data_IF_122671155990
#
_entry.id   IF_122671155990
#
_cell.length_a   1.000
_cell.length_b   1.000
_cell.length_c   1.000
_cell.angle_alpha   90.00
_cell.angle_beta   90.00
_cell.angle_gamma   90.00
#
_symmetry.space_group_name_H-M   'P 1'
#
loop_
_entity.id
_entity.type
_entity.pdbx_description
1 polymer ?
#
# COMPACT_ATOMS: atom_id res chain seq x y z
N UNK A 1 12.41 -18.01 60.72
CA UNK A 1 12.85 -17.48 59.45
C UNK A 1 11.73 -17.84 58.20
N UNK A 2 11.78 -16.26 58.16
CA UNK A 2 10.95 -16.25 56.80
C UNK A 2 11.20 -16.02 55.15
N UNK A 3 10.84 -17.01 54.40
CA UNK A 3 10.90 -16.84 53.71
C UNK A 3 10.35 -15.91 52.44
N UNK A 4 10.94 -15.00 51.94
CA UNK A 4 10.27 -14.19 51.33
C UNK A 4 10.19 -14.32 50.01
N UNK A 5 9.24 -15.14 49.03
CA UNK A 5 9.76 -15.45 47.38
C UNK A 5 9.40 -14.00 46.76
N UNK A 6 10.22 -13.60 46.03
CA UNK A 6 10.31 -12.62 45.11
C UNK A 6 9.73 -13.58 43.71
N UNK A 7 8.51 -12.61 43.32
CA UNK A 7 7.30 -13.12 42.07
C UNK A 7 8.71 -12.03 40.96
N UNK A 8 9.70 -12.45 40.23
CA UNK A 8 10.09 -11.89 38.72
C UNK A 8 8.73 -11.99 37.67
N UNK A 9 8.13 -10.53 37.78
CA UNK A 9 7.17 -10.61 36.77
C UNK A 9 8.12 -9.90 35.64
N UNK A 10 8.04 -11.20 34.62
CA UNK A 10 8.57 -10.97 33.06
C UNK A 10 7.61 -10.26 32.13
N UNK A 11 7.67 -8.61 31.60
CA UNK A 11 6.74 -8.28 31.13
C UNK A 11 7.40 -9.07 29.80
N UNK A 12 6.43 -9.66 29.16
CA UNK A 12 6.40 -9.85 27.78
C UNK A 12 6.29 -8.41 26.59
N UNK A 13 7.27 -8.42 25.62
CA UNK A 13 7.02 -7.39 24.93
C UNK A 13 5.85 -7.02 24.90
N UNK A 14 5.16 -5.91 24.14
CA UNK A 14 3.88 -5.72 23.57
C UNK A 14 4.29 -5.21 22.04
N UNK A 15 4.00 -6.65 20.95
CA UNK A 15 4.26 -5.77 20.01
C UNK A 15 2.85 -5.29 19.56
N UNK A 16 3.93 -3.70 19.27
CA UNK A 16 2.77 -2.57 18.63
C UNK A 16 1.83 -3.42 17.63
N UNK A 17 0.03 -3.03 17.86
CA UNK A 17 -1.09 -3.37 16.96
C UNK A 17 -0.39 -3.04 15.83
N UNK A 18 -0.86 -3.64 14.41
CA UNK A 18 -0.98 -2.76 13.22
C UNK A 18 -1.83 -1.53 13.13
N UNK A 19 -1.49 -0.55 12.27
CA UNK A 19 -2.75 0.50 11.85
C UNK A 19 -3.72 0.46 11.66
N UNK A 20 -5.10 0.31 12.36
CA UNK A 20 -6.38 0.59 11.88
C UNK A 20 -6.54 2.06 11.38
N UNK A 21 -7.33 2.04 10.29
CA UNK A 21 -7.22 3.35 9.59
C UNK A 21 -9.46 3.27 9.51
N UNK A 22 -9.59 4.02 10.36
CA UNK A 22 -11.54 4.44 10.58
C UNK A 22 -12.16 5.24 9.25
N UNK A 23 -10.76 5.58 8.52
CA UNK A 23 -11.59 6.33 7.21
C UNK A 23 -10.62 5.85 5.82
N UNK A 24 -11.28 6.48 4.60
CA UNK A 24 -10.36 5.88 3.47
C UNK A 24 -9.55 7.19 3.50
N UNK A 25 -9.60 8.41 3.51
CA UNK A 25 -8.65 9.43 3.90
C UNK A 25 -7.86 9.35 5.17
N UNK A 26 -8.15 8.91 6.02
CA UNK A 26 -7.17 8.17 7.07
C UNK A 26 -5.90 7.78 6.50
N UNK A 27 -6.38 6.17 6.04
CA UNK A 27 -5.27 5.50 5.14
C UNK A 27 -4.38 6.27 4.32
N UNK A 28 -4.82 6.77 3.28
CA UNK A 28 -4.24 7.86 2.51
C UNK A 28 -3.25 8.91 2.60
N UNK A 29 -4.09 9.58 4.21
CA UNK A 29 -3.48 10.32 4.17
C UNK A 29 -1.67 9.82 4.88
N UNK A 30 -1.83 9.01 5.63
CA UNK A 30 -1.03 8.02 6.49
C UNK A 30 0.06 7.67 5.46
N UNK A 31 -0.23 7.08 4.24
CA UNK A 31 0.61 6.75 3.40
C UNK A 31 1.70 7.96 2.95
N UNK A 32 0.88 8.55 2.20
CA UNK A 32 1.21 10.25 1.68
C UNK A 32 2.24 10.86 3.12
N UNK A 33 2.08 10.76 4.09
CA UNK A 33 3.04 11.34 5.20
C UNK A 33 4.30 10.86 5.01
N UNK A 34 4.53 9.51 4.99
CA UNK A 34 5.47 8.44 4.68
C UNK A 34 6.50 9.26 3.19
N UNK A 35 6.29 9.65 2.76
CA UNK A 35 6.89 10.42 1.51
C UNK A 35 7.48 11.76 1.98
N UNK A 36 7.00 12.52 3.13
CA UNK A 36 7.27 13.88 3.59
C UNK A 36 7.96 13.56 4.55
N UNK A 37 8.43 12.39 5.49
CA UNK A 37 8.99 12.28 6.61
C UNK A 37 9.94 11.18 6.36
N UNK A 38 10.06 11.19 4.96
CA UNK A 38 10.96 9.52 4.86
C UNK A 38 10.80 8.32 5.95
N UNK A 39 9.78 8.10 6.63
CA UNK A 39 9.34 7.74 7.27
C UNK A 39 8.46 6.29 6.92
N UNK A 40 8.43 4.76 6.09
CA UNK A 40 7.60 4.11 5.91
C UNK A 40 7.49 2.74 6.77
N UNK A 41 6.55 2.60 6.99
CA UNK A 41 6.11 1.42 7.49
C UNK A 41 7.15 0.28 7.18
N UNK A 42 7.56 -0.67 8.19
CA UNK A 42 8.24 -1.88 7.55
C UNK A 42 7.42 -3.22 6.53
N UNK A 43 6.19 -3.02 6.99
CA UNK A 43 5.22 -4.02 6.37
C UNK A 43 4.13 -3.38 5.61
N UNK A 44 3.98 -3.30 4.24
CA UNK A 44 3.01 -2.53 3.72
C UNK A 44 1.64 -3.05 3.03
N UNK A 45 1.43 -4.45 3.68
CA UNK A 45 0.36 -5.31 3.38
C UNK A 45 -0.70 -5.09 4.07
N UNK A 46 -0.03 -4.19 5.22
CA UNK A 46 -0.72 -3.49 6.28
C UNK A 46 -1.93 -2.81 5.69
N UNK A 47 -1.80 -1.74 4.47
CA UNK A 47 -2.51 -0.82 3.59
C UNK A 47 -3.62 -1.99 2.80
N UNK A 48 -3.02 -2.93 2.37
CA UNK A 48 -4.27 -3.51 1.26
C UNK A 48 -5.66 -4.38 1.91
N UNK A 49 -6.37 -4.88 1.00
CA UNK A 49 -6.87 -6.12 1.05
C UNK A 49 -6.72 -7.34 0.93
N UNK A 50 -7.37 -8.07 1.73
CA UNK A 50 -7.03 -9.83 1.73
C UNK A 50 -6.59 -10.13 0.07
N UNK A 51 -8.00 -9.70 -0.61
CA UNK A 51 -7.97 -10.24 -2.07
C UNK A 51 -6.90 -9.52 -2.60
N UNK A 52 -6.32 -7.83 -2.46
CA UNK A 52 -4.92 -7.65 -3.36
C UNK A 52 -3.79 -7.77 -2.19
N UNK A 53 -3.14 -8.23 -1.20
CA UNK A 53 -2.70 -9.07 -0.75
C UNK A 53 -1.91 -10.59 -1.49
N UNK A 54 -3.47 -11.39 -1.46
CA UNK A 54 -3.65 -12.51 -2.27
C UNK A 54 -2.79 -12.35 -3.71
N UNK A 55 -3.26 -11.24 -4.82
CA UNK A 55 -2.27 -11.17 -5.88
C UNK A 55 -0.64 -11.02 -5.76
N UNK A 56 -0.45 -9.90 -4.40
CA UNK A 56 0.38 -9.72 -4.59
C UNK A 56 1.73 -10.95 -4.18
N UNK A 57 1.05 -12.05 -3.65
CA UNK A 57 1.49 -13.38 -3.04
C UNK A 57 1.92 -14.12 -4.35
N UNK A 58 0.36 -14.46 -5.02
CA UNK A 58 0.77 -14.88 -6.53
C UNK A 58 1.49 -14.55 -7.42
N UNK A 59 2.00 -13.11 -7.60
CA UNK A 59 2.50 -12.40 -8.30
C UNK A 59 3.80 -12.85 -8.14
N UNK A 60 4.38 -12.65 -6.99
CA UNK A 60 5.93 -12.82 -5.76
C UNK A 60 6.06 -14.52 -6.41
N UNK A 61 5.27 -16.00 -6.25
CA UNK A 61 5.02 -17.09 -6.05
C UNK A 61 5.37 -17.09 -7.80
N UNK A 62 5.03 -16.73 -8.85
CA UNK A 62 5.15 -16.64 -10.12
C UNK A 62 6.39 -16.72 -10.46
N UNK A 63 7.07 -15.04 -9.92
CA UNK A 63 7.96 -14.65 -10.60
C UNK A 63 9.77 -15.92 -10.05
N UNK A 64 10.53 -15.69 -10.86
CA UNK A 64 11.64 -16.61 -10.71
C UNK A 64 12.44 -16.18 -10.24
N UNK A 65 13.30 -17.33 -9.20
CA UNK A 65 13.70 -16.36 -8.35
C UNK A 65 15.64 -15.52 -9.01
N UNK A 66 15.17 -14.42 -8.48
CA UNK A 66 16.75 -13.18 -9.37
C UNK A 66 16.02 -12.49 -10.27
N UNK A 67 14.42 -12.91 -10.77
CA UNK A 67 14.24 -11.94 -12.08
C UNK A 67 13.44 -10.98 -11.29
N UNK A 68 12.80 -9.66 -11.89
CA UNK A 68 11.86 -8.82 -10.93
C UNK A 68 10.63 -9.08 -11.40
N UNK A 69 9.69 -8.50 -10.32
CA UNK A 69 8.34 -8.67 -10.70
C UNK A 69 7.64 -7.83 -11.43
N UNK A 70 6.03 -8.19 -11.59
CA UNK A 70 5.59 -7.04 -12.64
C UNK A 70 5.19 -6.08 -12.30
N UNK A 71 5.96 -5.40 -10.81
CA UNK A 71 5.97 -4.05 -10.45
C UNK A 71 7.62 -3.94 -10.00
N UNK A 72 7.81 -2.85 -10.90
CA UNK A 72 9.17 -2.72 -10.97
C UNK A 72 9.60 -1.04 -10.29
N UNK A 73 8.40 -0.40 -9.81
CA UNK A 73 8.32 0.93 -9.61
C UNK A 73 7.33 1.07 -7.90
N UNK A 74 6.93 2.43 -7.56
CA UNK A 74 6.34 2.70 -5.93
C UNK A 74 4.91 2.85 -6.47
N UNK A 75 4.07 2.19 -6.55
CA UNK A 75 2.31 2.07 -6.67
C UNK A 75 1.88 3.58 -6.36
N UNK A 76 2.27 4.16 -5.00
CA UNK A 76 2.00 5.39 -4.83
C UNK A 76 2.28 6.27 -4.95
N UNK A 77 3.30 6.58 -6.04
CA UNK A 77 4.11 7.50 -6.67
C UNK A 77 4.52 7.55 -8.28
N UNK A 78 3.97 6.41 -8.52
CA UNK A 78 4.01 6.37 -9.95
C UNK A 78 5.48 6.51 -10.46
N UNK A 79 6.60 5.91 -9.78
CA UNK A 79 7.91 6.21 -10.08
C UNK A 79 9.14 5.25 -9.33
N UNK A 80 9.89 4.82 -9.47
CA UNK A 80 10.88 4.77 -8.70
C UNK A 80 11.73 5.98 -8.04
N UNK A 81 11.77 7.10 -8.07
CA UNK A 81 12.16 8.31 -7.37
C UNK A 81 10.90 8.86 -7.13
N UNK A 82 11.35 9.90 -6.03
CA UNK A 82 10.15 10.69 -5.39
C UNK A 82 10.53 11.60 -5.03
N UNK A 83 9.72 13.28 -5.35
CA UNK A 83 9.65 14.27 -4.66
C UNK A 83 8.75 14.84 -5.46
N UNK A 84 7.33 14.72 -3.92
CA UNK A 84 5.85 15.01 -4.06
C UNK A 84 5.96 16.83 -3.61
N UNK A 85 5.21 17.08 -4.50
CA UNK A 85 4.26 18.67 -4.28
C UNK A 85 2.93 18.63 -4.62
N UNK A 86 2.01 19.83 -4.32
CA UNK A 86 1.24 19.80 -4.37
C UNK A 86 0.35 18.78 -4.46
N UNK A 87 0.52 17.84 -3.75
CA UNK A 87 -0.57 17.04 -2.75
C UNK A 87 -2.13 17.46 -2.16
N UNK A 88 -3.07 16.67 -3.23
CA UNK A 88 -4.30 16.53 -2.83
C UNK A 88 -4.93 15.29 -2.44
N UNK A 89 -5.87 14.94 -1.63
CA UNK A 89 -6.54 13.65 -1.49
C UNK A 89 -8.10 14.28 -1.15
N UNK A 90 -8.88 13.73 -2.13
CA UNK A 90 -10.00 13.95 -2.39
C UNK A 90 -10.87 13.61 -1.26
N UNK A 91 -12.40 14.18 -1.44
CA UNK A 91 -13.46 13.53 -0.57
C UNK A 91 -13.22 12.36 -0.96
N UNK A 92 -14.10 11.08 -0.04
CA UNK A 92 -13.84 9.66 -0.81
C UNK A 92 -15.72 9.67 -1.30
N UNK A 93 -16.07 9.00 -2.25
CA UNK A 93 -17.35 8.90 -2.94
C UNK A 93 -17.56 7.51 -2.69
N UNK A 94 -18.84 7.15 -2.69
CA UNK A 94 -19.67 5.88 -2.62
C UNK A 94 -19.11 4.56 -3.93
N UNK A 95 -18.89 3.49 -3.65
CA UNK A 95 -17.95 3.02 -5.22
C UNK A 95 -18.85 1.36 -4.71
N UNK A 96 -19.74 0.81 -5.40
CA UNK A 96 -20.22 -0.39 -5.11
C UNK A 96 -20.82 -0.73 -3.22
N UNK A 97 -19.44 -1.85 -2.72
CA UNK A 97 -19.56 -1.86 -1.06
C UNK A 97 -18.49 -1.14 -0.77
N UNK A 98 -18.01 -0.22 -1.51
CA UNK A 98 -16.39 0.35 -0.58
C UNK A 98 -16.81 1.48 -1.23
N UNK A 99 -15.52 2.50 -1.16
CA UNK A 99 -15.41 4.01 -1.73
C UNK A 99 -14.46 3.82 -2.11
N UNK A 100 -14.17 5.21 -3.67
CA UNK A 100 -12.93 5.36 -4.20
C UNK A 100 -12.59 6.54 -3.49
N UNK A 101 -11.22 7.17 -3.29
CA UNK A 101 -11.14 8.54 -3.52
C UNK A 101 -9.50 8.81 -4.48
N UNK A 102 -9.74 10.18 -5.19
CA UNK A 102 -8.53 10.30 -5.98
C UNK A 102 -7.67 11.03 -5.39
N UNK A 103 -6.24 10.59 -5.86
CA UNK A 103 -4.97 11.41 -5.11
C UNK A 103 -4.28 11.95 -6.55
N UNK A 104 -4.22 13.26 -6.21
CA UNK A 104 -3.31 14.30 -7.69
C UNK A 104 -2.05 14.49 -6.42
N UNK A 105 -0.92 14.53 -7.19
CA UNK A 105 0.17 15.52 -6.88
C UNK A 105 0.70 15.86 -8.29
N UNK A 106 2.26 16.44 -7.65
CA UNK A 106 3.29 16.63 -8.70
C UNK A 106 4.28 15.87 -8.39
N UNK A 107 5.05 14.94 -9.17
CA UNK A 107 6.32 14.41 -8.18
C UNK A 107 7.19 14.70 -9.38
N UNK A 108 8.56 15.62 -8.74
CA UNK A 108 9.73 15.76 -10.12
C UNK A 108 8.92 17.06 -10.57
N UNK A 109 7.73 17.87 -10.42
CA UNK A 109 6.71 19.14 -11.39
C UNK A 109 6.04 18.65 -12.35
N UNK A 110 5.73 16.78 -12.54
CA UNK A 110 5.12 16.18 -13.59
C UNK A 110 3.78 15.77 -12.73
N UNK A 111 2.64 16.12 -13.24
CA UNK A 111 1.01 15.57 -12.44
C UNK A 111 1.29 14.42 -12.28
N UNK A 112 0.43 13.74 -11.50
CA UNK A 112 0.30 12.62 -11.34
C UNK A 112 -1.34 12.62 -10.50
N UNK A 113 -1.92 11.59 -11.19
CA UNK A 113 -3.13 11.08 -10.45
C UNK A 113 -3.43 9.52 -10.36
N UNK A 114 -3.82 8.81 -9.34
CA UNK A 114 -3.81 7.74 -8.65
C UNK A 114 -5.24 8.05 -8.18
N UNK A 115 -6.56 6.69 -8.44
CA UNK A 115 -7.95 6.84 -8.21
C UNK A 115 -7.45 5.18 -7.18
N UNK A 116 -8.11 5.60 -5.97
CA UNK A 116 -7.53 4.63 -4.73
C UNK A 116 -9.35 3.79 -4.63
N UNK A 117 -9.23 2.05 -4.89
CA UNK A 117 -10.56 1.47 -4.56
C UNK A 117 -10.53 1.02 -3.49
N UNK A 118 -11.36 1.18 -2.07
CA UNK A 118 -11.17 1.02 -0.79
C UNK A 118 -12.11 0.46 -0.23
N UNK A 119 -12.38 -0.80 0.72
CA UNK A 119 -13.40 -1.47 1.66
C UNK A 119 -13.00 -1.36 3.12
N UNK A 120 -14.04 -1.18 3.49
CA UNK A 120 -13.84 -1.61 5.42
C UNK A 120 -13.81 -3.47 5.36
N UNK A 121 -12.61 -3.31 5.53
CA UNK A 121 -12.17 -4.84 6.29
C UNK A 121 -11.76 -5.14 7.90
N UNK A 122 -12.77 -5.81 8.48
CA UNK A 122 -12.51 -6.09 9.99
C UNK A 122 -12.36 -5.02 10.76
N UNK A 123 -12.82 -4.01 10.27
CA UNK A 123 -13.13 -2.33 11.40
C UNK A 123 -12.52 -1.91 10.72
N UNK A 124 -11.18 -1.84 9.50
CA UNK A 124 -10.30 -1.15 8.54
C UNK A 124 -10.83 -0.78 7.57
N UNK A 125 -10.29 0.68 6.91
CA UNK A 125 -9.86 0.75 5.54
C UNK A 125 -8.70 0.06 4.81
N UNK A 126 -8.99 -0.62 3.89
CA UNK A 126 -8.34 -1.09 3.26
C UNK A 126 -8.41 -1.10 1.81
N UNK A 127 -6.91 -1.10 0.90
CA UNK A 127 -6.85 -1.05 -0.11
C UNK A 127 -7.16 -2.14 -1.41
N UNK A 128 -8.26 -2.19 -2.45
CA UNK A 128 -8.62 -3.35 -3.07
C UNK A 128 -7.69 -3.10 -4.39
N UNK A 129 -7.84 -2.26 -4.88
CA UNK A 129 -7.28 -2.20 -6.27
C UNK A 129 -6.34 0.04 -6.04
N UNK A 130 -5.55 -0.02 -7.28
CA UNK A 130 -5.15 1.12 -7.53
C UNK A 130 -5.50 1.33 -9.13
N UNK A 131 -6.13 2.51 -9.91
CA UNK A 131 -5.76 3.04 -10.97
C UNK A 131 -5.06 4.10 -10.95
N UNK A 132 -4.09 3.95 -11.95
CA UNK A 132 -3.06 5.24 -12.44
C UNK A 132 -3.94 5.98 -13.84
N UNK A 133 -4.52 6.92 -13.50
CA UNK A 133 -5.24 7.73 -14.23
C UNK A 133 -4.22 9.03 -15.29
N UNK A 134 -2.86 9.44 -14.61
CA UNK A 134 -1.93 10.13 -15.37
C UNK A 134 -1.83 9.93 -16.83
N UNK A 135 -2.78 10.60 -18.01
CA UNK A 135 -2.84 10.65 -19.33
C UNK A 135 -1.09 9.53 -19.82
N UNK A 136 -1.00 8.70 -20.69
CA UNK A 136 0.09 8.23 -21.43
C UNK A 136 0.42 7.26 -20.23
N UNK A 137 0.28 7.22 -18.68
CA UNK A 137 0.98 6.29 -18.02
C UNK A 137 -0.22 5.62 -17.46
N UNK A 138 -1.58 4.91 -17.28
CA UNK A 138 -2.36 4.29 -16.72
C UNK A 138 -2.39 3.10 -16.81
N UNK A 139 -2.68 2.53 -15.62
CA UNK A 139 -2.88 1.15 -15.41
C UNK A 139 -3.52 0.88 -14.10
N UNK A 140 -3.89 -0.26 -13.98
CA UNK A 140 -4.27 -0.62 -12.69
C UNK A 140 -3.49 -1.90 -12.12
N UNK A 141 -3.55 -1.92 -11.03
CA UNK A 141 -2.73 -2.44 -10.26
C UNK A 141 -3.07 -4.16 -10.06
N UNK A 142 -4.17 -4.65 -9.57
CA UNK A 142 -4.62 -5.93 -10.14
C UNK A 142 -4.52 -6.36 -11.88
N UNK A 143 -4.86 -5.57 -12.60
CA UNK A 143 -4.13 -5.98 -13.57
C UNK A 143 -2.69 -6.49 -13.95
N UNK A 144 -1.88 -5.31 -13.72
CA UNK A 144 -0.15 -5.74 -13.35
C UNK A 144 0.09 -7.16 -13.04
N UNK A 145 -0.42 -7.01 -11.41
CA UNK A 145 0.00 -8.46 -10.74
C UNK A 145 -0.65 -9.36 -11.61
N UNK A 146 -1.87 -9.62 -12.38
CA UNK A 146 -1.82 -10.80 -12.80
C UNK A 146 -2.27 -10.85 -14.59
N UNK A 147 -0.75 -9.84 -14.94
CA UNK A 147 -0.39 -9.73 -16.27
C UNK A 147 0.35 -11.32 -16.10
N UNK A 148 0.63 -11.90 -17.41
CA UNK A 148 0.82 -13.23 -18.28
C UNK A 148 3.23 -12.38 -17.79
N UNK A 149 3.53 -13.08 -17.10
CA UNK A 149 4.99 -12.71 -16.75
C UNK A 149 5.29 -13.56 -17.95
N UNK A 150 6.08 -12.43 -19.16
CA UNK A 150 6.60 -12.94 -20.76
C UNK A 150 8.17 -13.05 -20.02
N UNK A 151 8.56 -14.48 -19.53
CA UNK A 151 9.49 -15.12 -19.51
C UNK A 151 10.80 -14.35 -20.33
N UNK A 152 11.40 -13.33 -19.79
CA UNK A 152 12.13 -12.95 -20.68
C UNK A 152 13.55 -13.42 -21.01
N UNK A 153 13.14 -13.83 -22.10
CA UNK A 153 14.17 -15.14 -23.29
C UNK A 153 15.32 -13.96 -23.06
N UNK A 154 16.00 -13.79 -23.35
CA UNK A 154 17.63 -12.77 -23.25
C UNK A 154 18.14 -14.06 -24.62
N UNK A 155 18.03 -13.78 -25.50
CA UNK A 155 18.77 -14.28 -27.42
C UNK A 155 19.71 -13.37 -26.84
#
# INVERSE_FOLDING_TARGET
>A
MLVVAVLAFTALPAFAAAPVFQTPKALLTYIYAGYSTGKFPDDNDVFYSRSLNALFAAAGAATPAGDVGPIDFDVFTNAQDYKLTELKIDAATPEGQGEEVKVSFKNFGEAQTLLYHLVDEDGGWKITDIDCQTPGQEWTLSKLLTAPQDGGGSN
#
